data_IF_386783165137
#
_entry.id   IF_386783165137
#
_cell.length_a   1.000
_cell.length_b   1.000
_cell.length_c   1.000
_cell.angle_alpha   90.00
_cell.angle_beta   90.00
_cell.angle_gamma   90.00
#
_symmetry.space_group_name_H-M   'P 1'
#
loop_
_entity.id
_entity.type
_entity.pdbx_description
1 polymer ?
#
# COMPACT_ATOMS: atom_id res chain seq x y z
N UNK A 1 -8.81 13.44 14.65
CA UNK A 1 -8.82 12.70 13.18
C UNK A 1 -9.76 11.88 12.61
N UNK A 2 -10.01 12.01 11.14
CA UNK A 2 -11.16 11.60 10.82
C UNK A 2 -10.67 10.29 9.51
N UNK A 3 -11.48 9.47 9.44
CA UNK A 3 -11.70 8.10 8.66
C UNK A 3 -10.56 8.37 7.78
N UNK A 4 -10.77 9.74 6.95
CA UNK A 4 -10.65 10.42 6.05
C UNK A 4 -9.24 10.56 5.75
N UNK A 5 -8.78 10.95 7.04
CA UNK A 5 -7.07 11.79 7.12
C UNK A 5 -6.67 10.36 6.84
N UNK A 6 -7.20 9.60 7.76
CA UNK A 6 -6.39 8.03 7.67
C UNK A 6 -6.14 7.41 6.44
N UNK A 7 -7.47 7.39 5.76
CA UNK A 7 -6.92 7.19 4.43
C UNK A 7 -6.01 7.04 3.78
N UNK A 8 -6.50 8.96 3.55
CA UNK A 8 -5.14 9.97 2.82
C UNK A 8 -3.50 9.55 3.06
N UNK A 9 -3.52 9.08 4.42
CA UNK A 9 -2.31 8.83 5.09
C UNK A 9 -1.71 7.61 4.55
N UNK A 10 -2.64 6.26 5.27
CA UNK A 10 -2.34 5.10 4.18
C UNK A 10 -2.29 5.05 3.21
N UNK A 11 -2.78 6.11 2.15
CA UNK A 11 -2.76 5.55 0.58
C UNK A 11 -1.39 6.10 0.28
N UNK A 12 -1.28 7.73 0.70
CA UNK A 12 0.34 7.99 0.71
C UNK A 12 1.49 7.29 1.15
N UNK A 13 1.46 6.37 2.57
CA UNK A 13 1.98 5.33 2.98
C UNK A 13 2.65 4.72 1.83
N UNK A 14 1.81 3.47 1.11
CA UNK A 14 2.07 3.08 -0.43
C UNK A 14 2.66 3.35 -0.99
N UNK A 15 2.44 4.50 -1.35
CA UNK A 15 3.08 5.02 -2.85
C UNK A 15 4.59 4.82 -2.06
N UNK A 16 5.02 5.78 -1.39
CA UNK A 16 6.11 5.89 -0.74
C UNK A 16 6.95 4.65 -0.61
N UNK A 17 6.68 3.59 0.21
CA UNK A 17 6.65 2.02 0.16
C UNK A 17 7.45 1.46 -1.50
N UNK A 18 6.44 1.68 -2.23
CA UNK A 18 6.64 1.66 -3.60
C UNK A 18 7.99 2.09 -4.20
N UNK A 19 8.09 3.35 -4.32
CA UNK A 19 9.30 4.11 -4.31
C UNK A 19 10.44 3.73 -3.87
N UNK A 20 10.38 3.31 -2.40
CA UNK A 20 11.56 3.34 -1.74
C UNK A 20 12.19 1.76 -2.26
N UNK A 21 11.79 0.81 -2.82
CA UNK A 21 11.68 -0.28 -2.94
C UNK A 21 12.51 -0.38 -4.47
N UNK A 22 11.59 0.81 -5.38
CA UNK A 22 12.33 1.04 -6.53
C UNK A 22 13.94 1.46 -6.53
N UNK A 23 13.71 2.30 -5.31
CA UNK A 23 15.66 2.54 -5.43
C UNK A 23 16.23 1.61 -4.98
N UNK A 24 16.34 0.60 -4.29
CA UNK A 24 17.14 -0.37 -3.89
C UNK A 24 18.35 -1.14 -4.51
N UNK A 25 19.40 -1.35 -4.59
CA UNK A 25 19.89 -2.20 -5.30
C UNK A 25 19.97 -3.01 -6.48
N UNK A 26 20.22 -3.21 -7.49
CA UNK A 26 19.65 -4.71 -8.37
C UNK A 26 20.46 -5.84 -7.95
N UNK A 27 20.50 -6.47 -6.62
CA UNK A 27 21.36 -7.26 -6.14
C UNK A 27 20.48 -8.55 -5.52
N UNK A 28 20.89 -9.80 -5.20
CA UNK A 28 20.14 -10.39 -4.35
C UNK A 28 19.80 -10.50 -3.53
N UNK A 29 20.41 -9.47 -2.16
CA UNK A 29 19.63 -8.90 -1.24
C UNK A 29 18.76 -7.68 -1.11
N UNK A 30 18.80 -7.00 -2.45
CA UNK A 30 17.98 -6.14 -2.64
C UNK A 30 17.36 -6.57 -3.13
N UNK A 31 17.07 -7.49 -3.92
CA UNK A 31 15.31 -7.90 -4.02
C UNK A 31 14.82 -9.03 -3.48
N UNK A 32 15.47 -9.63 -2.45
CA UNK A 32 15.00 -10.20 -1.22
C UNK A 32 14.37 -9.45 -0.14
N UNK A 33 15.28 -7.98 -0.19
CA UNK A 33 14.56 -7.28 1.25
C UNK A 33 13.51 -6.29 0.58
N UNK A 34 13.46 -6.22 -0.81
CA UNK A 34 12.71 -5.66 -1.88
C UNK A 34 11.27 -6.07 -1.78
N UNK A 35 11.11 -7.50 -1.85
CA UNK A 35 10.21 -8.55 -1.50
C UNK A 35 9.54 -8.94 -0.67
N UNK A 36 10.12 -8.69 0.64
CA UNK A 36 9.69 -8.81 2.04
C UNK A 36 8.76 -7.40 2.69
N UNK A 37 9.59 -6.16 2.00
CA UNK A 37 8.88 -4.95 2.36
C UNK A 37 7.58 -4.62 1.60
N UNK A 38 7.55 -4.91 0.25
CA UNK A 38 6.36 -4.94 -0.49
C UNK A 38 5.10 -6.27 0.10
N UNK A 39 5.36 -7.21 0.21
CA UNK A 39 4.55 -7.93 1.20
C UNK A 39 4.10 -7.93 2.32
N UNK A 40 4.69 -7.07 3.55
CA UNK A 40 4.66 -6.57 4.87
C UNK A 40 4.54 -4.99 4.56
N UNK A 41 4.49 -4.33 3.55
CA UNK A 41 4.00 -2.86 3.81
C UNK A 41 2.97 -2.35 2.50
N UNK A 42 2.29 -3.61 2.06
CA UNK A 42 1.26 -4.08 1.38
C UNK A 42 0.01 -4.00 2.10
N UNK A 43 0.51 -5.03 2.91
CA UNK A 43 -1.39 -5.13 3.73
C UNK A 43 -1.67 -4.51 4.57
N UNK A 44 -1.88 -3.40 4.96
CA UNK A 44 -2.62 -2.66 5.22
C UNK A 44 -2.94 -1.52 4.75
N UNK A 45 -2.44 -1.31 3.47
CA UNK A 45 -3.12 -0.37 1.88
C UNK A 45 -3.74 -1.34 1.03
N UNK A 46 -3.79 -2.17 1.20
CA UNK A 46 -4.18 -3.28 -0.12
C UNK A 46 -5.59 -3.59 0.73
N UNK A 47 -5.72 -3.93 1.93
CA UNK A 47 -7.00 -4.02 2.85
C UNK A 47 -8.07 -2.20 3.00
N UNK A 48 -7.61 -1.75 3.28
CA UNK A 48 -7.96 -0.13 3.04
C UNK A 48 -8.61 -0.03 1.98
N UNK A 49 -8.16 -0.48 0.41
CA UNK A 49 -8.44 0.18 -0.56
C UNK A 49 -9.61 -0.90 -1.26
N UNK A 50 -9.24 -2.15 -0.67
CA UNK A 50 -10.33 -3.00 -1.11
C UNK A 50 -11.89 -2.76 -0.36
N UNK A 51 -11.75 -2.40 1.13
CA UNK A 51 -13.00 -1.32 1.40
C UNK A 51 -13.32 -0.33 0.82
N UNK A 52 -12.51 0.09 -0.30
CA UNK A 52 -12.96 1.45 -1.18
C UNK A 52 -14.30 0.94 -2.18
N UNK A 53 -13.15 0.03 -3.16
CA UNK A 53 -14.12 -0.58 -4.01
C UNK A 53 -15.24 -1.40 -3.50
N UNK A 54 -15.25 -1.93 -2.14
CA UNK A 54 -16.34 -2.85 -1.73
C UNK A 54 -17.50 -1.59 -1.29
N UNK A 55 -17.55 -0.46 -0.87
CA UNK A 55 -18.47 0.25 -0.51
C UNK A 55 -18.59 1.12 -1.75
N UNK A 56 -17.88 1.42 -2.86
CA UNK A 56 -18.51 2.43 -3.85
C UNK A 56 -19.05 1.27 -5.01
N UNK A 57 -19.08 -0.19 -5.35
CA UNK A 57 -20.19 -1.60 -5.29
C UNK A 57 -21.20 -1.51 -4.79
N UNK A 58 -21.31 -1.07 -3.33
CA UNK A 58 -22.70 -1.05 -2.69
C UNK A 58 -23.53 0.04 -2.95
N UNK A 59 -23.18 1.25 -3.37
CA UNK A 59 -24.10 2.38 -3.34
C UNK A 59 -24.33 2.83 -5.12
N UNK A 60 -23.92 1.56 -5.90
CA UNK A 60 -24.31 1.43 -7.38
C UNK A 60 -25.22 0.76 -7.65
N UNK A 61 -25.77 -0.37 -6.98
CA UNK A 61 -27.19 -1.20 -6.78
C UNK A 61 -28.36 -0.78 -6.79
#
# INVERSE_FOLDING_TARGET
MTKEDLRERLTAFAVRIIKMVDTLPTSIAGNAIARQIVRSGTSPSANYRQDDYFHKSTDES
#
